data_IF_009782176432
#
_entry.id   IF_009782176432
#
_cell.length_a   1.000
_cell.length_b   1.000
_cell.length_c   1.000
_cell.angle_alpha   90.00
_cell.angle_beta   90.00
_cell.angle_gamma   90.00
#
_symmetry.space_group_name_H-M   'P 1'
#
loop_
_entity.id
_entity.type
_entity.pdbx_description
1 polymer ?
#
# COMPACT_ATOMS: atom_id res chain seq x y z
N UNK A 1 53.75 35.05 -49.03
CA UNK A 1 54.07 34.13 -48.85
C UNK A 1 54.61 34.46 -47.05
N UNK A 2 54.13 33.55 -46.15
CA UNK A 2 52.82 32.27 -46.30
C UNK A 2 52.69 32.26 -44.48
N UNK A 3 51.17 32.28 -44.06
CA UNK A 3 50.63 32.81 -42.73
C UNK A 3 50.86 31.08 -42.27
N UNK A 4 51.85 31.02 -41.27
CA UNK A 4 51.42 29.77 -39.94
C UNK A 4 50.27 29.59 -39.82
N UNK A 5 49.57 28.83 -39.99
CA UNK A 5 48.20 28.07 -39.60
C UNK A 5 48.40 27.02 -38.26
N UNK A 6 47.66 27.39 -37.31
CA UNK A 6 48.26 26.47 -36.12
C UNK A 6 47.55 25.07 -36.39
N UNK A 7 48.15 24.19 -35.60
CA UNK A 7 47.21 22.58 -35.06
C UNK A 7 47.02 22.74 -33.48
N UNK A 8 46.06 22.77 -33.36
CA UNK A 8 45.56 22.95 -31.57
C UNK A 8 44.62 21.32 -31.87
N UNK A 9 45.40 20.36 -31.28
CA UNK A 9 44.80 18.94 -31.27
C UNK A 9 43.32 19.23 -31.01
N UNK A 10 42.39 19.12 -31.76
CA UNK A 10 41.03 18.02 -31.52
C UNK A 10 40.79 17.47 -30.27
N UNK A 11 40.47 18.08 -29.37
CA UNK A 11 40.49 17.42 -27.90
C UNK A 11 38.73 16.92 -28.73
N UNK A 12 38.47 15.56 -29.24
CA UNK A 12 36.59 14.89 -29.19
C UNK A 12 35.89 15.21 -28.03
N UNK A 13 35.19 16.38 -28.22
CA UNK A 13 34.20 16.18 -27.41
C UNK A 13 33.15 15.30 -27.84
N UNK A 14 33.05 13.98 -27.21
CA UNK A 14 31.77 12.85 -27.29
C UNK A 14 30.89 13.77 -27.83
N UNK A 15 29.99 13.58 -28.32
CA UNK A 15 28.59 13.76 -28.88
C UNK A 15 27.49 12.74 -27.53
N UNK A 16 26.49 13.21 -27.84
CA UNK A 16 25.60 13.78 -26.11
C UNK A 16 24.84 12.15 -26.14
N UNK A 17 25.17 11.14 -27.46
CA UNK A 17 24.03 9.98 -27.72
C UNK A 17 24.95 8.55 -27.10
N UNK A 18 25.99 8.67 -25.93
CA UNK A 18 26.92 7.53 -26.28
C UNK A 18 26.64 6.77 -24.68
N UNK A 19 26.06 6.93 -24.12
CA UNK A 19 25.81 6.81 -22.65
C UNK A 19 25.16 5.46 -22.82
N UNK A 20 25.87 4.25 -22.52
CA UNK A 20 24.51 2.99 -22.26
C UNK A 20 24.20 2.67 -21.50
N UNK A 21 23.00 1.73 -21.28
CA UNK A 21 22.34 1.05 -19.94
C UNK A 21 23.17 0.88 -18.87
N UNK A 22 24.34 0.10 -19.47
CA UNK A 22 25.21 -0.29 -18.21
C UNK A 22 26.22 0.64 -17.34
N UNK A 23 25.91 2.07 -18.76
CA UNK A 23 27.28 2.88 -17.67
C UNK A 23 26.39 3.94 -16.56
N UNK A 24 24.85 3.79 -16.71
CA UNK A 24 24.18 4.24 -15.49
C UNK A 24 24.44 4.09 -14.46
N UNK A 25 24.62 5.10 -13.28
CA UNK A 25 24.53 5.19 -11.94
C UNK A 25 23.77 4.50 -11.13
N UNK A 26 23.89 3.55 -10.35
CA UNK A 26 23.33 2.65 -9.84
C UNK A 26 22.44 3.56 -9.24
N UNK A 27 20.84 3.56 -9.23
CA UNK A 27 19.70 4.29 -8.56
C UNK A 27 18.90 2.91 -8.11
N UNK A 28 17.76 2.97 -7.16
CA UNK A 28 16.99 2.74 -6.70
C UNK A 28 15.66 3.64 -6.50
N UNK A 29 14.32 3.84 -7.30
CA UNK A 29 13.63 4.12 -7.43
C UNK A 29 12.68 3.44 -6.35
N UNK A 30 12.10 4.09 -5.15
CA UNK A 30 11.58 3.57 -4.05
C UNK A 30 9.75 4.32 -4.78
N UNK A 31 8.66 4.00 -5.16
CA UNK A 31 7.28 4.55 -4.90
C UNK A 31 6.44 4.45 -3.79
N UNK A 32 6.23 5.51 -3.35
CA UNK A 32 5.82 5.39 -2.22
C UNK A 32 4.24 6.08 -2.03
N UNK A 33 3.54 5.97 -1.02
CA UNK A 33 2.29 6.69 -1.12
C UNK A 33 1.31 5.69 -0.61
N UNK A 34 0.22 6.19 0.51
CA UNK A 34 -1.05 5.75 0.63
C UNK A 34 -2.00 4.56 -0.47
N UNK A 35 -1.88 3.41 -0.05
CA UNK A 35 -2.15 2.34 -0.64
C UNK A 35 -3.51 3.04 -1.92
N UNK A 36 -4.05 2.81 -2.83
CA UNK A 36 -5.19 3.21 -4.20
C UNK A 36 -4.85 4.80 -4.30
N UNK A 37 -3.06 5.02 -4.22
CA UNK A 37 -2.75 6.27 -4.68
C UNK A 37 -2.42 6.81 -6.36
N UNK A 38 -2.08 5.74 -6.96
CA UNK A 38 -1.73 5.56 -8.43
C UNK A 38 -0.29 4.78 -7.97
N UNK A 39 0.66 4.31 -7.04
CA UNK A 39 1.59 3.57 -7.24
C UNK A 39 2.23 2.84 -7.75
N UNK A 40 0.90 1.77 -8.43
CA UNK A 40 1.06 1.16 -9.68
C UNK A 40 1.11 1.94 -10.91
N UNK A 41 0.79 2.52 -10.95
CA UNK A 41 0.63 3.35 -12.63
C UNK A 41 1.83 3.99 -12.92
N UNK A 42 2.84 4.57 -11.57
CA UNK A 42 4.14 5.04 -11.63
C UNK A 42 4.47 4.30 -11.60
N UNK A 43 4.76 2.93 -10.67
CA UNK A 43 5.75 1.74 -11.09
C UNK A 43 5.55 1.05 -12.58
N UNK A 44 4.51 1.17 -12.87
CA UNK A 44 4.47 0.49 -14.26
C UNK A 44 4.84 1.53 -15.28
N UNK A 45 4.51 2.51 -15.39
CA UNK A 45 5.17 3.95 -16.09
C UNK A 45 6.64 4.02 -15.84
N UNK A 46 7.68 3.81 -15.36
CA UNK A 46 9.07 3.84 -14.53
C UNK A 46 9.43 2.76 -15.06
N UNK A 47 8.73 1.67 -15.04
CA UNK A 47 9.00 0.32 -15.75
C UNK A 47 9.31 0.11 -17.64
N UNK A 48 8.25 0.87 -18.14
CA UNK A 48 8.23 1.15 -19.52
C UNK A 48 9.01 2.37 -19.94
N UNK A 49 9.25 2.70 -19.30
CA UNK A 49 10.56 4.17 -19.15
C UNK A 49 12.19 3.66 -18.87
N UNK A 50 12.57 2.06 -19.10
CA UNK A 50 14.00 1.68 -18.77
C UNK A 50 14.09 1.26 -17.45
N UNK A 51 13.46 1.27 -16.53
CA UNK A 51 13.74 0.87 -14.92
C UNK A 51 13.65 -0.28 -15.00
N UNK A 52 14.17 -1.42 -14.42
CA UNK A 52 13.92 -2.93 -13.81
C UNK A 52 12.88 -2.62 -12.74
N UNK A 53 11.63 -3.63 -12.73
CA UNK A 53 10.89 -4.04 -11.01
C UNK A 53 11.51 -5.54 -11.42
N UNK A 54 12.08 -5.65 -9.98
CA UNK A 54 12.53 -6.94 -9.82
C UNK A 54 11.63 -7.81 -9.76
N UNK A 55 12.57 -8.98 -10.20
CA UNK A 55 11.47 -10.37 -10.11
C UNK A 55 11.19 -11.49 -9.29
N UNK A 56 10.60 -12.65 -9.49
CA UNK A 56 9.02 -12.30 -9.90
C UNK A 56 8.12 -11.35 -9.05
N UNK A 57 7.15 -10.85 -10.03
CA UNK A 57 6.10 -10.42 -10.10
C UNK A 57 4.82 -10.41 -9.45
N UNK A 58 4.02 -9.72 -8.56
CA UNK A 58 2.96 -10.06 -8.15
C UNK A 58 2.01 -10.26 -9.55
N UNK A 59 1.12 -11.72 -9.70
CA UNK A 59 0.23 -11.77 -10.68
C UNK A 59 -0.89 -10.80 -10.84
N UNK A 60 -1.10 -10.05 -12.19
CA UNK A 60 -2.74 -9.26 -12.07
C UNK A 60 -3.60 -9.77 -11.47
N UNK A 61 -4.67 -9.29 -11.42
CA UNK A 61 -6.06 -9.30 -10.52
C UNK A 61 -7.01 -8.82 -11.19
N UNK A 62 -8.47 -8.83 -10.94
CA UNK A 62 -9.51 -7.85 -11.09
C UNK A 62 -9.54 -6.35 -10.46
N UNK A 63 -8.57 -6.65 -9.41
CA UNK A 63 -8.71 -5.24 -8.52
C UNK A 63 -7.81 -4.20 -9.15
N UNK A 64 -6.60 -4.88 -10.05
CA UNK A 64 -5.55 -3.95 -10.95
C UNK A 64 -4.82 -4.70 -12.31
N UNK A 65 -6.11 -4.81 -13.42
CA UNK A 65 -5.84 -5.74 -14.51
C UNK A 65 -4.66 -5.53 -15.36
N UNK A 66 -4.03 -4.31 -15.01
CA UNK A 66 -2.81 -3.76 -15.90
C UNK A 66 -1.50 -4.37 -15.32
N UNK A 67 -1.75 -5.25 -14.21
CA UNK A 67 -0.71 -5.84 -13.06
C UNK A 67 -0.20 -4.72 -11.85
N UNK A 68 0.44 -4.97 -11.06
CA UNK A 68 0.86 -4.25 -10.12
C UNK A 68 2.19 -3.80 -10.06
N UNK A 69 3.03 -4.26 -10.28
CA UNK A 69 4.21 -3.93 -10.52
C UNK A 69 5.10 -3.97 -9.04
N UNK A 70 4.80 -5.05 -8.68
CA UNK A 70 5.52 -4.93 -7.18
C UNK A 70 6.24 -6.55 -7.48
N UNK A 71 7.15 -6.77 -6.70
CA UNK A 71 8.09 -7.57 -6.37
C UNK A 71 7.19 -8.80 -5.52
N UNK A 72 7.34 -10.01 -6.27
CA UNK A 72 6.57 -10.72 -4.66
C UNK A 72 7.07 -10.51 -3.69
N UNK A 73 8.85 -10.91 -3.38
CA UNK A 73 9.71 -11.01 -2.83
C UNK A 73 9.71 -10.12 -1.15
N UNK A 74 8.97 -8.69 -2.13
CA UNK A 74 9.01 -7.34 -1.30
C UNK A 74 7.48 -7.68 -0.88
N UNK A 75 6.38 -7.92 -1.35
CA UNK A 75 5.14 -8.01 -0.47
C UNK A 75 5.41 -9.12 0.33
N UNK A 76 5.98 -10.38 0.33
CA UNK A 76 6.11 -11.22 1.68
C UNK A 76 6.96 -11.36 2.84
N UNK A 77 7.77 -10.12 2.16
CA UNK A 77 8.55 -9.67 3.12
C UNK A 77 8.03 -8.68 4.15
N UNK A 78 7.54 -7.16 3.62
CA UNK A 78 6.92 -6.62 4.41
C UNK A 78 5.71 -7.33 4.78
N UNK A 79 4.86 -8.28 4.77
CA UNK A 79 3.85 -8.90 5.26
C UNK A 79 4.29 -9.58 6.08
N UNK A 80 5.72 -10.09 6.46
CA UNK A 80 6.28 -11.15 7.32
C UNK A 80 6.63 -10.03 8.25
N UNK A 81 6.95 -8.75 7.89
CA UNK A 81 8.07 -7.32 9.10
C UNK A 81 6.58 -6.94 9.57
N UNK A 82 5.69 -6.61 9.07
CA UNK A 82 4.72 -6.49 9.71
C UNK A 82 3.55 -7.05 10.81
N UNK A 83 3.77 -8.52 10.63
CA UNK A 83 3.26 -9.15 11.66
C UNK A 83 3.69 -9.37 12.58
N UNK A 84 5.43 -9.19 12.53
CA UNK A 84 6.51 -9.12 13.31
C UNK A 84 6.39 -8.39 14.51
N UNK A 85 5.43 -6.94 13.38
CA UNK A 85 5.75 -5.63 14.13
C UNK A 85 4.40 -5.56 14.99
N UNK A 86 2.97 -6.33 14.66
CA UNK A 86 1.73 -6.24 15.14
C UNK A 86 1.24 -4.82 14.44
N UNK A 87 1.66 -4.57 13.09
CA UNK A 87 1.27 -3.37 12.51
C UNK A 87 0.44 -3.87 11.54
N UNK A 88 -0.56 -3.04 11.20
CA UNK A 88 -1.80 -3.35 10.11
C UNK A 88 -1.09 -2.57 9.14
N UNK A 89 -1.72 -2.95 7.50
CA UNK A 89 -1.36 -1.97 6.28
C UNK A 89 -1.62 -0.73 6.29
N UNK A 90 -3.29 -0.30 7.09
CA UNK A 90 -4.07 0.50 7.41
C UNK A 90 -3.57 1.53 8.83
N UNK A 91 -3.07 1.20 9.31
CA UNK A 91 -2.25 1.18 10.83
C UNK A 91 -2.87 3.01 11.14
N UNK A 92 -3.42 3.34 11.91
CA UNK A 92 -3.76 4.50 12.37
C UNK A 92 -2.96 4.86 13.53
N UNK A 93 -2.38 4.23 14.22
CA UNK A 93 -1.22 4.25 15.60
C UNK A 93 -0.26 5.03 14.87
N UNK A 94 0.19 6.33 15.61
CA UNK A 94 1.40 7.33 15.27
C UNK A 94 2.45 5.98 15.61
N UNK A 95 2.77 5.31 16.74
CA UNK A 95 3.54 4.65 17.61
C UNK A 95 3.59 2.93 16.64
N UNK A 96 2.50 2.47 15.41
CA UNK A 96 2.95 1.67 14.48
C UNK A 96 4.31 1.75 13.80
N UNK A 97 5.18 3.20 13.60
CA UNK A 97 6.07 3.99 13.03
C UNK A 97 7.16 3.42 14.15
N UNK A 98 7.00 3.41 15.42
CA UNK A 98 8.51 3.02 16.25
C UNK A 98 8.70 1.66 16.12
N UNK A 99 7.46 1.00 15.88
CA UNK A 99 7.67 -0.60 15.64
C UNK A 99 8.21 -1.01 14.44
N UNK A 100 7.70 -0.78 13.42
CA UNK A 100 8.08 -1.02 12.27
C UNK A 100 9.78 0.08 11.84
N UNK A 101 10.20 1.42 12.57
CA UNK A 101 11.44 1.57 12.88
C UNK A 101 12.40 0.25 13.32
N UNK A 102 11.70 -0.41 14.29
CA UNK A 102 12.62 -1.09 15.60
C UNK A 102 12.80 -2.36 14.80
N UNK A 103 12.17 -3.09 13.54
CA UNK A 103 12.30 -4.30 12.89
C UNK A 103 13.49 -3.89 11.64
N UNK A 104 13.41 -2.45 11.56
CA UNK A 104 14.38 -2.14 10.20
C UNK A 104 15.46 -1.57 10.62
N UNK A 105 15.66 -1.52 12.20
CA UNK A 105 16.90 -1.51 12.66
C UNK A 105 17.66 -2.66 12.68
N UNK A 106 16.69 -4.38 13.07
CA UNK A 106 17.66 -5.58 12.47
C UNK A 106 18.67 -5.60 11.71
N UNK A 107 20.28 -5.92 12.30
CA UNK A 107 21.07 -6.13 11.08
C UNK A 107 20.30 -7.73 10.31
N UNK A 108 19.64 -8.66 10.84
CA UNK A 108 19.67 -9.61 9.97
C UNK A 108 18.55 -9.20 8.49
N UNK A 109 17.32 -8.29 9.07
CA UNK A 109 16.93 -7.85 8.21
C UNK A 109 17.29 -6.78 7.19
N UNK A 110 18.14 -5.87 7.53
CA UNK A 110 18.88 -5.43 6.22
C UNK A 110 20.16 -5.84 5.78
N UNK A 111 20.49 -6.67 6.25
CA UNK A 111 21.15 -7.98 5.45
C UNK A 111 20.41 -8.85 4.37
N UNK A 112 19.52 -8.86 4.58
CA UNK A 112 18.12 -9.69 3.71
C UNK A 112 18.04 -8.67 2.59
N UNK A 113 17.44 -7.89 2.80
CA UNK A 113 16.89 -6.80 2.23
C UNK A 113 18.07 -6.16 1.23
N UNK A 114 19.36 -6.08 1.98
CA UNK A 114 20.40 -5.37 0.71
C UNK A 114 20.61 -6.83 -0.25
N UNK A 115 21.22 -8.38 0.41
CA UNK A 115 21.29 -9.16 -0.46
C UNK A 115 20.48 -9.21 -1.69
N UNK A 116 19.11 -9.10 -1.27
CA UNK A 116 18.16 -9.69 -2.50
C UNK A 116 18.09 -8.43 -2.98
N UNK A 117 17.81 -7.04 -2.74
CA UNK A 117 18.25 -5.78 -3.46
C UNK A 117 19.35 -6.17 -4.82
N UNK A 118 20.65 -6.66 -3.98
CA UNK A 118 21.76 -6.89 -5.10
C UNK A 118 21.62 -7.64 -5.37
N UNK A 119 21.23 -8.52 -6.13
CA UNK A 119 21.04 -9.28 -7.47
C UNK A 119 20.61 -8.90 -8.40
N UNK A 120 19.43 -7.91 -8.70
CA UNK A 120 18.44 -7.57 -9.60
C UNK A 120 19.57 -6.73 -9.88
N UNK A 121 20.75 -5.97 -9.47
CA UNK A 121 21.96 -4.52 -10.34
C UNK A 121 22.97 -5.35 -11.57
N UNK A 122 22.41 -7.17 -11.72
CA UNK A 122 23.17 -7.43 -12.68
C UNK A 122 22.15 -7.70 -13.91
N UNK A 123 20.86 -7.18 -13.42
CA UNK A 123 20.00 -6.77 -14.64
C UNK A 123 20.11 -5.44 -15.20
N UNK A 124 20.32 -4.81 -14.46
CA UNK A 124 19.92 -3.30 -14.81
C UNK A 124 20.37 -2.06 -13.63
N UNK A 125 21.05 -1.42 -13.83
CA UNK A 125 21.27 -0.36 -12.98
C UNK A 125 20.55 0.45 -12.07
N UNK A 126 19.62 0.64 -13.10
CA UNK A 126 18.32 1.58 -12.11
C UNK A 126 16.89 0.76 -12.12
N UNK A 127 16.32 0.46 -10.48
CA UNK A 127 15.77 -0.39 -10.56
C UNK A 127 14.61 0.19 -10.11
N UNK A 128 13.13 -0.23 -9.83
CA UNK A 128 11.92 0.37 -8.85
C UNK A 128 11.44 -0.77 -8.17
N UNK A 129 10.91 -0.34 -7.02
CA UNK A 129 10.85 -0.89 -6.01
C UNK A 129 9.25 -0.30 -5.55
N UNK A 130 8.23 -1.12 -5.49
CA UNK A 130 6.79 -0.68 -4.91
C UNK A 130 6.38 -1.77 -4.11
N UNK A 131 5.52 -1.42 -3.29
CA UNK A 131 4.54 -2.26 -2.46
C UNK A 131 3.87 -1.27 -1.34
N UNK A 132 2.30 -1.05 -1.47
CA UNK A 132 1.47 -0.38 -0.53
C UNK A 132 2.00 -0.26 0.58
N UNK A 133 2.80 -1.17 1.27
CA UNK A 133 3.42 -1.35 2.82
C UNK A 133 4.82 -0.48 2.79
N UNK A 134 5.59 -0.43 1.76
CA UNK A 134 6.90 0.21 1.23
C UNK A 134 7.06 1.74 2.34
N UNK A 135 6.15 2.46 2.48
CA UNK A 135 5.95 3.38 3.50
C UNK A 135 6.42 2.89 5.16
N UNK A 136 6.44 2.01 5.50
CA UNK A 136 6.70 1.58 6.56
C UNK A 136 7.95 0.92 6.90
N UNK A 137 8.94 0.96 5.70
CA UNK A 137 10.74 0.18 6.00
C UNK A 137 11.21 0.81 5.09
N UNK A 138 11.11 2.70 4.54
CA UNK A 138 11.53 3.62 3.78
C UNK A 138 13.01 3.27 4.49
N UNK A 139 13.15 3.27 5.66
CA UNK A 139 14.87 3.05 6.36
C UNK A 139 15.26 2.04 6.13
N UNK A 140 14.67 0.84 6.08
CA UNK A 140 15.31 -0.53 5.79
C UNK A 140 15.67 -0.56 4.30
N UNK A 141 15.43 0.18 3.55
CA UNK A 141 15.11 0.08 2.01
C UNK A 141 16.27 1.02 1.53
N UNK A 142 16.90 2.53 2.17
CA UNK A 142 17.13 3.05 2.08
C UNK A 142 19.14 2.73 2.32
N UNK A 143 18.83 1.99 3.41
CA UNK A 143 20.10 0.86 4.08
C UNK A 143 20.32 -0.34 2.84
N UNK A 144 19.41 -0.80 2.42
CA UNK A 144 19.47 -1.71 1.33
C UNK A 144 20.09 -1.21 0.16
N UNK A 145 19.57 0.18 -0.61
CA UNK A 145 20.56 0.51 -1.53
C UNK A 145 21.70 1.04 -1.22
N UNK A 146 22.01 1.95 -0.58
CA UNK A 146 23.17 2.47 -0.10
C UNK A 146 24.19 1.08 -0.02
N UNK A 147 23.86 0.14 0.92
CA UNK A 147 24.27 -0.97 1.12
C UNK A 147 25.52 -1.76 -0.25
N UNK A 148 24.67 -1.66 -1.56
CA UNK A 148 24.95 -1.94 -2.93
C UNK A 148 25.40 -1.01 -3.83
N UNK A 149 25.97 0.24 -3.52
CA UNK A 149 26.79 1.12 -4.14
C UNK A 149 25.34 2.05 -5.06
N UNK A 150 24.04 2.08 -4.55
CA UNK A 150 22.96 2.55 -5.47
C UNK A 150 22.67 3.61 -4.16
N UNK A 151 22.35 4.58 -5.14
CA UNK A 151 21.40 6.06 -4.89
C UNK A 151 19.88 5.33 -4.61
N UNK A 152 19.70 5.79 -3.35
CA UNK A 152 17.98 5.61 -2.99
C UNK A 152 17.30 7.31 -3.16
N UNK A 153 16.55 7.12 -4.18
CA UNK A 153 15.67 7.96 -4.70
C UNK A 153 14.18 7.54 -4.19
N UNK A 154 13.26 8.77 -4.43
CA UNK A 154 11.63 8.46 -4.23
C UNK A 154 11.03 9.22 -4.45
N UNK A 155 9.78 8.43 -4.66
CA UNK A 155 8.49 9.17 -5.57
C UNK A 155 7.47 8.67 -4.73
N UNK A 156 6.92 10.27 -4.01
CA UNK A 156 5.58 10.02 -3.40
C UNK A 156 4.18 10.04 -3.98
N UNK A 157 3.21 9.20 -4.32
CA UNK A 157 2.42 9.51 -4.70
C UNK A 157 1.02 9.97 -4.14
N UNK A 158 0.27 11.10 -4.52
CA UNK A 158 -0.60 11.94 -3.81
C UNK A 158 -1.75 11.86 -4.60
N UNK A 159 -2.62 11.49 -4.10
CA UNK A 159 -4.74 11.57 -4.15
C UNK A 159 -5.05 12.13 -3.11
N UNK A 160 -6.31 12.57 -3.63
CA UNK A 160 -6.80 13.26 -2.55
C UNK A 160 -7.52 12.61 -1.72
N UNK A 161 -7.55 12.49 0.08
CA UNK A 161 -8.23 11.75 1.11
C UNK A 161 -9.25 11.03 0.71
N UNK A 162 -10.62 12.15 0.39
CA UNK A 162 -11.84 11.58 0.19
C UNK A 162 -11.77 10.38 -1.05
N UNK A 163 -11.21 10.25 -2.46
CA UNK A 163 -11.11 9.49 -3.33
C UNK A 163 -10.10 7.88 -3.05
N UNK A 164 -9.22 8.03 -1.94
CA UNK A 164 -8.77 7.18 -1.26
C UNK A 164 -9.48 6.10 -0.89
N UNK A 165 -10.27 7.11 0.80
CA UNK A 165 -10.75 6.40 1.47
C UNK A 165 -12.26 5.67 0.75
N UNK A 166 -12.78 6.24 -0.19
CA UNK A 166 -13.85 5.90 -0.55
C UNK A 166 -13.62 4.38 -2.04
N UNK A 167 -12.42 4.90 -2.50
CA UNK A 167 -11.67 3.30 -3.08
C UNK A 167 -11.67 2.23 -2.42
N UNK A 168 -11.00 2.30 -0.86
CA UNK A 168 -10.64 1.91 -0.12
C UNK A 168 -11.92 0.87 0.62
N UNK A 169 -12.77 2.09 0.84
CA UNK A 169 -14.57 0.90 1.22
C UNK A 169 -14.74 0.37 0.26
N UNK A 170 -15.05 0.94 -1.41
CA UNK A 170 -15.45 0.06 -2.23
C UNK A 170 -15.10 -1.47 -2.65
N UNK A 171 -13.42 -1.20 -1.74
CA UNK A 171 -12.91 -2.54 -3.11
C UNK A 171 -12.66 -3.49 -1.47
N UNK A 172 -12.05 -3.23 -0.29
CA UNK A 172 -11.93 -3.74 0.88
C UNK A 172 -13.05 -4.14 1.78
N UNK A 173 -14.46 -3.90 1.70
CA UNK A 173 -15.11 -4.07 2.86
C UNK A 173 -14.70 -3.77 4.07
N UNK A 174 -14.46 -2.70 3.85
CA UNK A 174 -13.31 -2.31 5.40
C UNK A 174 -14.49 -1.68 6.52
N UNK A 175 -14.51 -3.14 7.77
CA UNK A 175 -15.34 -2.42 8.59
C UNK A 175 -14.98 -1.05 9.60
N UNK A 176 -13.73 -0.79 9.44
CA UNK A 176 -13.38 -0.07 10.39
C UNK A 176 -13.80 1.75 9.95
N UNK A 177 -14.49 1.96 8.60
CA UNK A 177 -15.24 2.91 8.68
C UNK A 177 -14.24 3.97 7.69
N UNK A 178 -15.29 5.55 7.47
CA UNK A 178 -14.49 6.76 6.79
C UNK A 178 -13.40 7.30 7.98
N UNK A 179 -13.17 7.55 9.05
CA UNK A 179 -12.70 8.13 10.37
C UNK A 179 -11.65 7.04 10.26
N UNK A 180 -11.43 5.84 10.22
CA UNK A 180 -10.34 4.99 10.65
C UNK A 180 -9.25 5.03 9.18
N UNK A 181 -10.23 5.15 8.00
CA UNK A 181 -9.53 5.07 6.84
C UNK A 181 -9.12 6.71 6.22
N UNK A 182 -9.33 7.59 7.15
CA UNK A 182 -9.16 8.78 6.96
C UNK A 182 -7.76 9.24 7.73
N UNK A 183 -7.73 8.92 9.17
CA UNK A 183 -6.47 8.12 10.17
C UNK A 183 -5.43 7.99 9.44
N UNK A 184 -5.47 6.32 8.82
CA UNK A 184 -5.05 5.98 8.67
C UNK A 184 -3.91 6.53 7.28
N UNK A 185 -4.74 7.74 6.20
CA UNK A 185 -4.41 7.77 5.50
C UNK A 185 -3.27 9.05 5.89
N UNK A 186 -3.80 9.89 6.78
CA UNK A 186 -2.70 11.05 7.48
C UNK A 186 -1.97 10.72 8.21
N UNK A 187 -1.75 9.88 8.76
CA UNK A 187 -0.66 8.45 9.73
C UNK A 187 0.34 8.03 8.68
N UNK A 188 -0.01 7.27 7.49
CA UNK A 188 1.01 6.92 6.69
C UNK A 188 1.72 8.42 5.85
N UNK A 189 0.90 9.47 5.52
CA UNK A 189 1.51 10.56 4.07
C UNK A 189 2.37 11.39 5.53
N UNK A 190 1.85 11.31 6.44
CA UNK A 190 2.48 12.65 7.09
C UNK A 190 3.91 11.86 7.78
N UNK A 191 4.27 10.49 8.22
CA UNK A 191 5.33 10.09 8.82
C UNK A 191 6.50 9.40 6.80
N UNK A 192 5.78 9.34 6.15
CA UNK A 192 6.69 8.87 4.67
C UNK A 192 6.82 10.11 4.25
N UNK A 193 6.39 11.35 4.17
CA UNK A 193 7.17 12.66 4.15
C UNK A 193 7.98 12.87 4.86
N UNK A 194 8.41 12.68 6.18
CA UNK A 194 8.99 12.78 7.71
C UNK A 194 10.24 12.55 6.71
N UNK A 195 10.17 10.43 6.74
CA UNK A 195 10.72 9.91 6.68
C UNK A 195 11.59 9.72 4.98
N UNK A 196 10.99 10.60 4.29
CA UNK A 196 11.98 10.41 2.92
C UNK A 196 12.77 11.68 3.28
N UNK A 197 12.34 12.81 3.83
CA UNK A 197 13.46 14.03 3.95
C UNK A 197 14.74 13.85 3.94
N UNK A 198 15.00 12.91 4.61
CA UNK A 198 16.57 12.75 4.30
C UNK A 198 17.61 12.35 3.31
N UNK A 199 17.27 11.65 2.17
CA UNK A 199 17.05 10.90 1.07
C UNK A 199 17.31 12.31 0.22
N UNK A 200 16.98 13.60 0.56
CA UNK A 200 17.86 14.59 -0.51
C UNK A 200 18.77 14.85 -0.19
N UNK A 201 19.77 14.52 0.83
CA UNK A 201 21.07 14.44 1.03
C UNK A 201 21.47 13.07 0.27
N UNK A 202 20.91 11.71 -0.17
CA UNK A 202 21.53 11.09 -1.17
C UNK A 202 21.16 10.78 -2.31
N UNK A 203 20.10 11.66 -2.98
CA UNK A 203 19.37 11.14 -4.32
C UNK A 203 18.48 12.27 -4.32
N UNK A 204 17.45 12.46 -3.42
CA UNK A 204 16.45 12.90 -4.12
C UNK A 204 14.70 12.69 -3.48
N UNK A 205 13.68 12.95 -3.57
CA UNK A 205 12.45 13.08 -3.56
C UNK A 205 11.31 14.03 -4.50
N UNK A 206 10.46 13.01 -4.72
CA UNK A 206 9.12 13.67 -5.39
C UNK A 206 7.91 13.80 -4.84
N UNK A 207 6.87 14.58 -4.96
CA UNK A 207 5.93 14.05 -4.43
C UNK A 207 4.75 14.57 -6.11
N UNK A 208 4.11 13.55 -6.31
CA UNK A 208 3.42 13.34 -7.65
C UNK A 208 2.01 13.41 -7.27
N UNK A 209 1.21 14.15 -7.65
CA UNK A 209 -0.39 14.07 -7.82
C UNK A 209 -0.85 13.10 -8.74
N UNK A 210 -1.55 12.04 -8.36
CA UNK A 210 -2.18 11.14 -9.81
C UNK A 210 -3.21 12.04 -10.70
N UNK A 211 -3.40 12.91 -10.20
CA UNK A 211 -4.27 13.77 -11.23
C UNK A 211 -3.48 14.32 -12.28
N UNK A 212 -2.28 14.84 -11.84
CA UNK A 212 -1.36 15.21 -12.68
C UNK A 212 -0.48 14.53 -13.80
N UNK A 213 -0.57 13.17 -12.88
CA UNK A 213 -0.22 11.92 -14.20
C UNK A 213 -0.85 11.46 -14.65
N UNK A 214 -2.27 11.65 -14.39
CA UNK A 214 -3.26 11.18 -15.82
C UNK A 214 -3.56 12.25 -16.68
N UNK A 215 -3.40 13.43 -16.18
CA UNK A 215 -3.50 14.51 -16.80
C UNK A 215 -2.28 14.89 -18.57
N UNK A 216 -1.02 14.63 -17.56
CA UNK A 216 0.14 14.59 -18.89
C UNK A 216 0.95 13.77 -18.29
N UNK A 217 1.02 12.30 -18.18
CA UNK A 217 2.26 11.59 -17.57
C UNK A 217 3.13 11.79 -18.30
N UNK A 218 3.24 12.34 -19.54
CA UNK A 218 5.02 12.43 -20.30
C UNK A 218 5.51 13.31 -19.34
N UNK A 219 4.57 14.49 -19.21
CA UNK A 219 5.58 15.78 -18.79
C UNK A 219 5.59 15.87 -17.35
N UNK A 220 5.05 14.76 -16.40
CA UNK A 220 5.09 14.36 -15.19
C UNK A 220 6.29 13.23 -15.00
N UNK A 221 5.99 12.24 -15.42
CA UNK A 221 7.13 11.54 -15.44
C UNK A 221 8.50 11.93 -16.15
N UNK A 222 8.56 12.60 -16.87
CA UNK A 222 10.13 13.57 -17.54
C UNK A 222 10.37 14.42 -16.68
N UNK A 223 9.28 15.29 -15.79
CA UNK A 223 9.92 16.25 -14.61
C UNK A 223 10.64 15.27 -13.45
N UNK A 224 9.87 13.75 -12.90
CA UNK A 224 10.69 12.70 -11.80
C UNK A 224 11.64 12.53 -12.56
N UNK A 225 11.90 11.96 -13.67
CA UNK A 225 13.32 11.58 -14.17
C UNK A 225 14.49 12.62 -14.21
N UNK A 226 14.18 13.83 -14.54
CA UNK A 226 15.00 15.18 -14.26
C UNK A 226 15.48 15.26 -12.93
N UNK A 227 14.02 15.31 -11.96
CA UNK A 227 14.75 15.96 -10.45
C UNK A 227 15.61 14.65 -9.79
N UNK A 228 15.43 13.06 -10.11
CA UNK A 228 15.62 12.00 -9.79
C UNK A 228 17.10 11.72 -10.06
N UNK A 229 17.22 12.29 -11.71
CA UNK A 229 18.28 12.02 -12.35
C UNK A 229 18.13 10.61 -12.77
N UNK A 230 16.98 10.09 -13.20
CA UNK A 230 16.34 8.90 -13.95
C UNK A 230 16.86 8.69 -15.16
N UNK A 231 18.14 7.62 -15.37
CA UNK A 231 18.58 7.70 -16.94
C UNK A 231 18.05 7.53 -18.07
N UNK A 232 16.91 6.31 -17.74
CA UNK A 232 16.08 5.54 -18.63
C UNK A 232 14.65 6.16 -18.92
N UNK A 233 14.41 7.16 -17.96
CA UNK A 233 13.19 8.05 -18.42
C UNK A 233 13.92 9.04 -19.06
N UNK A 234 15.03 9.86 -18.88
CA UNK A 234 15.88 10.62 -19.74
C UNK A 234 15.92 10.41 -21.34
N UNK A 235 16.41 8.64 -21.52
CA UNK A 235 16.40 8.19 -22.50
C UNK A 235 15.86 7.30 -23.17
N UNK A 236 14.13 7.54 -22.90
CA UNK A 236 13.42 6.67 -23.22
C UNK A 236 13.51 6.90 -24.52
N UNK A 237 13.07 6.05 -25.56
CA UNK A 237 13.05 5.80 -26.90
C UNK A 237 11.14 6.15 -27.46
N UNK A 238 10.97 6.28 -28.52
CA UNK A 238 9.65 6.51 -28.99
C UNK A 238 8.38 5.14 -28.83
N UNK A 239 9.30 3.93 -29.08
CA UNK A 239 8.10 3.06 -28.73
C UNK A 239 7.88 2.78 -27.18
N UNK A 240 8.61 3.04 -25.88
CA UNK A 240 7.99 3.30 -24.76
C UNK A 240 7.48 4.33 -24.28
N UNK A 241 7.46 5.64 -25.47
CA UNK A 241 6.25 6.49 -25.14
C UNK A 241 5.09 5.79 -25.77
N UNK A 242 5.52 5.35 -26.98
CA UNK A 242 4.02 4.72 -27.18
C UNK A 242 3.61 3.81 -25.97
N UNK A 243 4.22 2.90 -25.39
CA UNK A 243 3.50 1.52 -25.07
C UNK A 243 3.42 2.96 -23.49
N UNK A 244 3.72 3.60 -23.10
CA UNK A 244 3.19 4.77 -21.99
C UNK A 244 1.95 4.89 -22.37
N UNK A 245 1.60 5.46 -23.46
CA UNK A 245 0.28 5.95 -24.13
C UNK A 245 -0.64 4.98 -24.00
N UNK A 246 -0.18 3.49 -24.51
CA UNK A 246 -1.31 2.42 -24.43
C UNK A 246 -1.50 2.09 -22.73
N UNK A 247 -0.74 2.51 -21.93
CA UNK A 247 -0.45 2.04 -20.34
C UNK A 247 -1.36 2.50 -19.97
N UNK A 248 -1.25 4.22 -19.92
CA UNK A 248 -1.93 5.13 -18.61
C UNK A 248 -3.50 5.06 -19.33
N UNK A 249 -4.47 5.37 -18.86
CA UNK A 249 -6.08 5.26 -18.82
C UNK A 249 -6.26 6.58 -17.84
N UNK A 250 -6.80 7.42 -18.95
CA UNK A 250 -6.98 8.98 -18.50
C UNK A 250 -8.55 9.09 -17.73
N UNK A 251 -9.27 7.94 -17.89
CA UNK A 251 -11.22 7.60 -17.36
C UNK A 251 -10.56 6.84 -16.42
N UNK A 252 -9.61 6.87 -15.49
CA UNK A 252 -9.45 6.21 -14.27
C UNK A 252 -9.64 7.48 -13.11
N UNK A 253 -9.48 8.79 -13.78
CA UNK A 253 -10.29 10.13 -12.96
C UNK A 253 -11.24 9.53 -12.40
N UNK A 254 -11.10 9.76 -11.05
CA UNK A 254 -12.30 8.98 -10.23
C UNK A 254 -12.92 10.66 -9.40
N UNK A 255 -13.14 11.56 -9.73
CA UNK A 255 -14.27 12.51 -8.98
C UNK A 255 -15.30 12.46 -8.98
N UNK A 256 -15.20 12.08 -7.91
CA UNK A 256 -16.85 12.07 -6.87
C UNK A 256 -17.04 12.20 -5.20
N UNK A 257 -15.99 11.73 -4.93
CA UNK A 257 -16.47 12.28 -3.45
C UNK A 257 -15.36 13.29 -2.57
N UNK A 258 -16.48 14.62 -2.42
CA UNK A 258 -15.29 15.55 -1.36
C UNK A 258 -15.35 14.78 0.01
N UNK A 259 -13.71 15.79 0.57
CA UNK A 259 -13.89 15.35 2.10
C UNK A 259 -14.96 15.36 2.71
N UNK A 260 -16.33 16.12 2.82
CA UNK A 260 -17.10 16.62 3.89
C UNK A 260 -18.20 15.71 3.59
N UNK A 261 -18.59 14.61 2.50
CA UNK A 261 -18.92 13.23 2.20
C UNK A 261 -18.21 12.13 2.77
N UNK A 262 -17.10 12.25 3.63
CA UNK A 262 -16.66 11.21 4.52
C UNK A 262 -17.18 11.44 6.29
N UNK A 263 -17.88 13.06 6.22
CA UNK A 263 -18.59 12.84 7.78
C UNK A 263 -17.74 12.64 9.09
N UNK A 264 -16.71 12.95 8.49
CA UNK A 264 -15.25 12.88 9.48
C UNK A 264 -15.70 13.37 11.17
N UNK A 265 -15.17 13.29 12.24
CA UNK A 265 -14.84 14.04 13.55
C UNK A 265 -13.91 15.18 12.78
N UNK A 266 -14.86 16.56 13.35
CA UNK A 266 -14.12 17.77 13.37
C UNK A 266 -12.90 17.95 12.91
N UNK A 267 -12.29 17.84 14.19
CA UNK A 267 -10.68 17.78 14.46
C UNK A 267 -9.78 16.89 13.50
N UNK A 268 -10.41 16.06 13.25
CA UNK A 268 -9.78 15.13 12.08
C UNK A 268 -10.20 15.34 10.64
N UNK A 269 -11.21 15.97 10.14
CA UNK A 269 -11.73 16.39 9.13
C UNK A 269 -10.56 17.46 8.95
N UNK A 270 -10.47 18.63 9.45
CA UNK A 270 -9.51 20.11 9.96
C UNK A 270 -8.11 19.09 9.44
N UNK A 271 -7.51 18.25 10.14
CA UNK A 271 -6.62 17.70 10.17
C UNK A 271 -5.96 17.52 8.76
N UNK A 272 -6.94 16.25 8.19
CA UNK A 272 -7.51 15.67 7.26
C UNK A 272 -6.84 17.39 5.81
N UNK A 273 -8.17 17.63 5.77
CA UNK A 273 -7.74 19.22 4.85
C UNK A 273 -6.35 19.75 4.80
N UNK A 274 -5.74 20.13 5.72
CA UNK A 274 -4.72 21.15 6.12
C UNK A 274 -3.41 20.16 5.78
N UNK A 275 -3.21 18.52 6.05
CA UNK A 275 -2.13 17.28 5.73
C UNK A 275 -2.82 17.69 4.34
N UNK A 276 -3.48 17.40 3.78
CA UNK A 276 -4.11 17.45 2.24
C UNK A 276 -2.98 19.08 1.37
N UNK A 277 -3.99 19.80 1.97
CA UNK A 277 -3.25 21.52 1.01
C UNK A 277 -1.30 21.61 1.67
N UNK A 278 -1.09 21.00 2.11
CA UNK A 278 0.47 21.13 2.82
C UNK A 278 1.13 20.07 1.89
N UNK A 279 0.52 19.04 1.91
CA UNK A 279 1.30 17.89 1.08
C UNK A 279 1.45 18.22 -0.59
N UNK A 280 0.06 19.13 -0.86
CA UNK A 280 0.14 19.42 -2.47
C UNK A 280 1.20 20.68 -2.87
N UNK A 281 1.74 21.55 -1.50
CA UNK A 281 2.92 22.12 -1.65
C UNK A 281 4.00 21.46 -2.08
N UNK A 282 4.22 20.21 -1.66
CA UNK A 282 5.71 19.54 -1.99
C UNK A 282 5.71 18.47 -3.27
N UNK A 283 4.53 18.94 -4.20
CA UNK A 283 4.78 18.77 -5.07
C UNK A 283 4.70 20.18 -6.40
N UNK A 284 4.59 21.14 -5.93
CA UNK A 284 4.94 22.09 -6.57
C UNK A 284 6.54 22.09 -7.16
N UNK A 285 6.93 22.98 -7.74
CA UNK A 285 8.14 23.39 -8.03
C UNK A 285 9.11 24.33 -7.37
N UNK A 286 10.04 23.61 -6.26
CA UNK A 286 10.74 24.73 -5.64
C UNK A 286 9.27 24.42 -4.15
N UNK A 287 8.58 23.39 -4.03
CA UNK A 287 7.67 23.89 -3.09
C UNK A 287 8.07 22.72 -1.82
N UNK A 288 9.33 22.33 -1.86
CA UNK A 288 9.86 21.22 -0.90
C UNK A 288 11.07 22.04 -0.06
N UNK A 289 9.82 22.97 0.86
CA UNK A 289 10.30 24.20 1.86
C UNK A 289 10.59 23.84 3.13
N UNK A 290 11.33 24.58 3.97
CA UNK A 290 11.80 24.43 5.75
C UNK A 290 10.03 24.53 6.11
N UNK A 291 9.28 25.79 5.48
CA UNK A 291 8.62 26.09 5.84
C UNK A 291 7.56 25.15 6.08
N UNK A 292 7.48 24.22 4.84
CA UNK A 292 6.31 23.38 4.10
C UNK A 292 6.32 22.12 5.19
N UNK A 293 7.87 21.81 5.86
CA UNK A 293 8.33 20.93 6.42
C UNK A 293 7.66 21.38 7.99
N UNK A 294 8.14 22.00 8.89
CA UNK A 294 8.05 22.98 10.28
C UNK A 294 6.27 22.92 10.28
N UNK A 295 5.43 23.15 9.54
CA UNK A 295 3.85 22.64 9.50
C UNK A 295 3.54 21.64 9.27
N UNK A 296 4.43 20.54 8.20
CA UNK A 296 3.84 19.03 8.44
C UNK A 296 3.86 18.90 9.72
N UNK A 297 5.17 19.05 10.33
CA UNK A 297 5.65 18.48 11.25
C UNK A 297 4.55 19.03 13.22
N UNK A 298 4.15 19.67 12.58
CA UNK A 298 3.25 20.80 13.96
C UNK A 298 1.94 19.71 13.53
N UNK A 299 1.55 19.38 12.18
CA UNK A 299 0.41 18.71 11.92
C UNK A 299 0.48 17.09 12.34
N UNK A 300 1.67 16.75 12.61
CA UNK A 300 1.88 15.38 12.68
C UNK A 300 2.02 15.10 13.87
N UNK A 301 2.54 16.31 14.92
CA UNK A 301 2.07 16.38 16.71
C UNK A 301 1.09 16.71 16.67
N UNK A 302 0.16 17.45 16.48
CA UNK A 302 -1.83 17.52 16.45
C UNK A 302 -2.27 15.96 16.26
N UNK A 303 -1.82 15.50 15.40
CA UNK A 303 -2.52 14.03 14.99
C UNK A 303 -2.36 13.02 15.98
N UNK A 304 -0.77 13.46 16.68
CA UNK A 304 -0.35 12.35 17.79
C UNK A 304 -1.24 12.86 19.27
N UNK A 305 -1.61 13.96 19.37
CA UNK A 305 -2.12 14.33 20.56
C UNK A 305 -3.90 13.78 20.15
N UNK A 306 -4.16 14.15 19.26
CA UNK A 306 -6.13 13.87 18.86
C UNK A 306 -5.85 12.08 18.83
N UNK A 307 -4.62 11.28 18.36
CA UNK A 307 -4.71 10.04 18.17
C UNK A 307 -4.96 9.92 20.09
N UNK A 308 -3.75 9.95 20.82
CA UNK A 308 -3.65 9.88 22.12
C UNK A 308 -5.26 9.93 22.99
N UNK A 309 -5.89 11.44 23.02
CA UNK A 309 -6.96 11.58 23.19
C UNK A 309 -7.99 10.59 23.05
N UNK A 310 -7.99 10.23 21.64
CA UNK A 310 -9.44 9.21 20.72
C UNK A 310 -8.72 7.54 22.09
N UNK A 311 -7.44 7.63 21.89
CA UNK A 311 -7.14 6.05 22.69
C UNK A 311 -7.66 6.34 24.27
N UNK A 312 -7.45 7.31 25.01
CA UNK A 312 -7.74 7.58 26.53
C UNK A 312 -9.15 7.37 26.47
N UNK A 313 -9.93 8.08 25.59
CA UNK A 313 -11.43 8.35 25.28
C UNK A 313 -12.14 6.90 25.48
N UNK A 314 -11.53 6.17 24.91
CA UNK A 314 -11.50 4.68 23.52
C UNK A 314 -11.45 3.60 24.85
N UNK A 315 -10.72 3.82 25.74
CA UNK A 315 -9.90 2.85 26.28
C UNK A 315 -11.26 1.90 27.33
N UNK A 316 -12.13 2.32 28.19
CA UNK A 316 -12.92 1.70 28.75
C UNK A 316 -13.87 1.02 27.24
N UNK A 317 -13.87 1.24 26.52
CA UNK A 317 -14.47 0.41 25.14
C UNK A 317 -13.77 -1.15 24.84
N UNK A 318 -12.06 -0.69 25.05
CA UNK A 318 -11.35 -1.39 24.54
C UNK A 318 -11.52 -2.54 25.67
N UNK A 319 -11.67 -2.70 26.64
CA UNK A 319 -11.71 -3.36 28.11
C UNK A 319 -12.96 -4.03 28.43
N UNK A 320 -13.87 -3.25 27.60
CA UNK A 320 -15.13 -4.14 28.27
C UNK A 320 -15.24 -5.13 26.63
N UNK A 321 -14.56 -4.48 25.56
CA UNK A 321 -14.87 -5.73 24.31
C UNK A 321 -13.24 -6.88 24.77
N UNK A 322 -12.58 -6.35 24.78
CA UNK A 322 -11.86 -7.86 25.51
C UNK A 322 -12.21 -8.65 27.07
N UNK A 323 -13.31 -8.36 27.81
CA UNK A 323 -13.87 -8.66 28.99
C UNK A 323 -14.53 -9.53 28.16
N UNK A 324 -15.40 -9.25 27.06
CA UNK A 324 -16.40 -9.78 26.05
C UNK A 324 -15.88 -11.42 25.70
N UNK A 325 -14.81 -11.09 24.13
CA UNK A 325 -14.34 -12.01 24.22
C UNK A 325 -13.21 -12.86 24.90
N UNK A 326 -12.84 -12.74 26.36
CA UNK A 326 -12.59 -13.56 27.50
C UNK A 326 -13.64 -14.69 27.62
N UNK A 327 -14.69 -13.62 28.33
CA UNK A 327 -15.88 -14.35 28.41
C UNK A 327 -16.46 -15.61 27.53
N UNK A 328 -16.42 -15.02 26.35
CA UNK A 328 -16.72 -16.35 25.44
C UNK A 328 -15.74 -16.71 25.29
N UNK A 329 -14.67 -17.10 25.38
CA UNK A 329 -13.43 -18.38 25.08
C UNK A 329 -13.24 -19.27 26.17
N UNK A 330 -13.97 -18.32 27.30
CA UNK A 330 -14.10 -19.30 28.57
C UNK A 330 -15.61 -20.39 28.63
N UNK A 331 -16.42 -20.10 27.81
CA UNK A 331 -17.67 -21.11 28.08
C UNK A 331 -17.28 -22.24 27.09
N UNK A 332 -17.44 -23.32 27.83
CA UNK A 332 -17.08 -24.57 27.34
C UNK A 332 -17.92 -24.92 26.77
N UNK A 333 -17.67 -25.15 24.91
CA UNK A 333 -18.97 -26.13 24.22
C UNK A 333 -18.90 -25.55 22.68
N UNK A 334 -17.96 -24.37 22.25
CA UNK A 334 -18.14 -23.49 21.13
C UNK A 334 -16.77 -23.68 19.98
N UNK A 335 -17.56 -25.09 19.18
CA UNK A 335 -16.57 -25.17 17.83
C UNK A 335 -17.07 -24.03 17.10
N UNK A 336 -16.38 -23.43 16.48
CA UNK A 336 -16.93 -22.48 15.13
C UNK A 336 -18.14 -22.81 14.28
N UNK A 337 -18.85 -22.36 14.27
CA UNK A 337 -20.39 -22.21 13.85
C UNK A 337 -20.37 -23.20 12.94
N UNK A 338 -20.95 -24.11 12.31
CA UNK A 338 -22.02 -24.48 11.06
C UNK A 338 -23.06 -23.59 11.54
N UNK A 339 -23.93 -23.00 10.33
CA UNK A 339 -25.37 -22.59 11.01
C UNK A 339 -25.80 -23.86 11.83
N UNK A 340 -26.46 -23.76 12.72
CA UNK A 340 -27.57 -24.98 13.98
C UNK A 340 -28.58 -24.17 12.82
N UNK A 341 -29.45 -25.06 11.96
CA UNK A 341 -30.78 -25.30 12.20
C UNK A 341 -31.30 -24.89 13.54
N UNK A 342 -32.81 -24.32 13.06
CA UNK A 342 -33.74 -24.87 14.66
C UNK A 342 -34.18 -26.14 14.70
N UNK A 343 -33.48 -26.11 16.32
CA UNK A 343 -33.59 -27.51 16.43
C UNK A 343 -35.11 -28.05 16.77
N UNK A 344 -35.81 -28.44 15.56
CA UNK A 344 -37.19 -29.19 15.89
C UNK A 344 -37.15 -30.01 17.38
N UNK A 345 -38.32 -30.03 17.89
CA UNK A 345 -38.74 -30.69 18.72
C UNK A 345 -38.70 -32.29 18.73
N UNK A 346 -38.37 -33.02 19.80
CA UNK A 346 -38.70 -34.70 19.10
C UNK A 346 -39.62 -34.81 19.05
N UNK A 347 -39.68 -34.68 17.33
CA UNK A 347 -41.33 -35.15 17.05
C UNK A 347 -41.32 -36.80 16.53
N UNK A 348 -41.83 -37.39 17.00
CA UNK A 348 -41.74 -38.88 17.01
C UNK A 348 -41.76 -39.55 15.35
N UNK A 349 -40.98 -40.25 14.64
CA UNK A 349 -41.42 -40.77 13.56
C UNK A 349 -43.07 -41.37 13.22
N UNK A 350 -43.24 -42.01 14.17
CA UNK A 350 -44.85 -42.16 13.66
C UNK A 350 -46.29 -41.19 13.59
N UNK A 351 -46.03 -39.68 13.31
CA UNK A 351 -46.31 -38.58 13.55
C UNK A 351 -46.30 -37.77 11.77
N UNK A 352 -45.38 -38.75 10.92
CA UNK A 352 -45.26 -38.16 9.78
C UNK A 352 -45.74 -39.49 8.66
N UNK A 353 -46.91 -39.85 8.82
CA UNK A 353 -47.37 -40.72 7.93
C UNK A 353 -49.07 -39.89 7.55
N UNK A 354 -49.61 -39.82 6.81
CA UNK A 354 -50.90 -39.09 6.55
C UNK A 354 -51.84 -39.39 6.97
N UNK A 355 -53.16 -39.45 6.99
CA UNK A 355 -54.21 -40.40 7.76
C UNK A 355 -54.82 -41.44 7.10
N UNK A 356 -54.64 -41.14 5.76
CA UNK A 356 -55.19 -42.12 4.56
C UNK A 356 -54.74 -43.83 4.49
N UNK A 357 -53.19 -43.52 5.19
CA UNK A 357 -51.66 -44.61 4.94
C UNK A 357 -52.17 -45.47 6.01
N UNK A 358 -52.11 -44.54 7.29
CA UNK A 358 -52.43 -45.50 8.40
C UNK A 358 -53.64 -46.20 8.63
N UNK A 359 -54.77 -46.03 8.04
CA UNK A 359 -56.03 -47.21 7.88
C UNK A 359 -55.39 -48.09 7.18
N UNK A 360 -54.87 -48.52 5.84
CA UNK A 360 -54.51 -49.49 5.31
C UNK A 360 -53.76 -50.56 5.88
N UNK A 361 -53.10 -50.63 7.08
CA UNK A 361 -52.34 -51.25 8.11
C UNK A 361 -53.10 -52.52 8.46
N UNK A 362 -52.33 -53.88 8.64
CA UNK A 362 -53.56 -54.87 9.27
C UNK A 362 -52.76 -54.67 10.85
N UNK A 363 -54.10 -54.75 11.70
CA UNK A 363 -53.66 -54.85 13.09
C UNK A 363 -52.17 -55.82 13.84
N UNK A 364 -51.98 -56.81 13.04
CA UNK A 364 -51.07 -57.63 13.64
C UNK A 364 -49.59 -57.41 13.33
N UNK A 365 -49.59 -56.09 12.35
CA UNK A 365 -48.46 -55.42 12.51
C UNK A 365 -47.71 -54.51 12.90
N UNK A 366 -49.01 -53.52 13.56
CA UNK A 366 -48.41 -52.43 14.76
C UNK A 366 -48.44 -53.00 15.97
N UNK A 367 -48.77 -54.55 16.55
CA UNK A 367 -48.07 -55.02 17.40
C UNK A 367 -46.57 -55.62 17.45
N UNK A 368 -46.23 -55.81 16.16
CA UNK A 368 -44.53 -56.16 16.68
C UNK A 368 -43.54 -54.88 16.17
N UNK A 369 -43.97 -53.57 15.94
CA UNK A 369 -42.68 -52.62 16.82
C UNK A 369 -42.89 -51.69 17.53
N UNK A 370 -44.21 -51.95 18.24
CA UNK A 370 -43.91 -51.58 19.68
C UNK A 370 -43.34 -51.85 20.72
N UNK A 371 -42.82 -53.74 20.42
CA UNK A 371 -41.95 -54.27 21.43
C UNK A 371 -40.33 -54.14 20.91
N UNK A 372 -39.94 -53.36 19.74
CA UNK A 372 -38.34 -53.10 19.48
C UNK A 372 -38.19 -51.73 19.77
N UNK A 373 -39.27 -51.42 20.29
CA UNK A 373 -39.09 -49.73 20.95
C UNK A 373 -38.41 -49.70 22.26
N UNK A 374 -38.67 -50.54 22.96
CA UNK A 374 -38.20 -50.22 24.28
C UNK A 374 -38.55 -50.20 25.62
N UNK A 375 -40.34 -49.79 25.04
CA UNK A 375 -40.82 -49.27 26.49
C UNK A 375 -41.79 -50.28 26.86
N UNK A 376 -41.14 -50.33 28.09
CA UNK A 376 -42.50 -51.12 28.89
C UNK A 376 -42.88 -50.39 30.10
N UNK A 377 -43.89 -49.93 29.98
CA UNK A 377 -44.77 -49.09 31.21
C UNK A 377 -43.77 -47.93 31.82
#
# INVERSE_FOLDING_TARGET
MSARYRQIGSSLVSDPIDVTPEDYPRKVLFVAGAGRSGTSTMAGLMSILGLHVPQPEVAADETNPKGFGEPRWVVDHHDRLLKAALVQVSDARPEAWFETGRISTREQERIKTATWLGEHFDVSRELVVKDPRLSWFLSLWRVAAIRNGATPVFATMLRPPAEVVGSKQKYYANRLGSAHLAASWLNMLLHTERATRESVADGGRVFVRYADLLDDWTKTTMWVGEKLQLQGVLHANSEQIREGHRFVDPSLRRMGQSLADLNLPPKLHELTEETWGELNKLAEPDGDTADVHATLDQLREAYVDLYAEAEAISASSVVAAEQTLRAQLKRPGGAPGVPATPAEEPTTLADKIPHGVRAAIPPSVRRGLRKMAGRAR
#
